data_IF_751597464306
#
_entry.id   IF_751597464306
#
_cell.length_a   1.000
_cell.length_b   1.000
_cell.length_c   1.000
_cell.angle_alpha   90.00
_cell.angle_beta   90.00
_cell.angle_gamma   90.00
#
_symmetry.space_group_name_H-M   'P 1'
#
loop_
_entity.id
_entity.type
_entity.pdbx_description
1 polymer ?
#
# COMPACT_ATOMS: atom_id res chain seq x y z
N UNK A 1 58.53 -35.46 -31.47
CA UNK A 1 56.96 -34.97 -31.54
C UNK A 1 55.76 -35.00 -30.49
N UNK A 2 56.36 -34.60 -29.43
CA UNK A 2 55.36 -34.17 -28.60
C UNK A 2 54.40 -33.45 -28.71
N UNK A 3 53.05 -33.48 -28.74
CA UNK A 3 51.67 -32.87 -29.00
C UNK A 3 51.40 -32.39 -27.46
N UNK A 4 51.04 -31.40 -27.06
CA UNK A 4 50.69 -30.74 -26.44
C UNK A 4 49.21 -30.30 -26.56
N UNK A 5 47.97 -31.21 -26.09
CA UNK A 5 46.46 -30.85 -26.71
C UNK A 5 45.31 -29.77 -26.04
N UNK A 6 46.46 -29.79 -24.30
CA UNK A 6 45.51 -29.20 -23.81
C UNK A 6 45.52 -27.26 -23.50
N UNK A 7 46.12 -26.79 -24.17
CA UNK A 7 46.20 -25.89 -23.33
C UNK A 7 44.84 -24.79 -24.76
N UNK A 8 44.49 -25.13 -25.52
CA UNK A 8 43.45 -24.22 -25.84
C UNK A 8 42.10 -25.09 -25.37
N UNK A 9 41.79 -25.51 -24.60
CA UNK A 9 40.43 -26.06 -23.73
C UNK A 9 40.54 -25.31 -22.43
N UNK A 10 41.13 -24.96 -21.44
CA UNK A 10 41.70 -23.96 -20.88
C UNK A 10 41.46 -22.33 -21.21
N UNK A 11 41.90 -22.41 -22.16
CA UNK A 11 41.97 -20.55 -22.70
C UNK A 11 40.53 -20.21 -23.11
N UNK A 12 39.58 -21.19 -23.74
CA UNK A 12 38.27 -21.32 -23.90
C UNK A 12 37.10 -20.97 -22.95
N UNK A 13 37.34 -22.03 -21.53
CA UNK A 13 36.50 -21.87 -20.92
C UNK A 13 36.63 -21.05 -19.57
N UNK A 14 37.89 -20.31 -19.82
CA UNK A 14 38.16 -18.91 -19.02
C UNK A 14 37.54 -17.75 -19.91
N UNK A 15 37.56 -17.36 -21.21
CA UNK A 15 37.04 -16.51 -21.95
C UNK A 15 35.55 -16.80 -21.70
N UNK A 16 34.86 -17.65 -22.06
CA UNK A 16 33.17 -17.85 -21.39
C UNK A 16 32.93 -17.53 -20.28
N UNK A 17 33.75 -17.88 -18.88
CA UNK A 17 33.29 -17.56 -17.72
C UNK A 17 33.58 -15.95 -17.02
N UNK A 18 34.48 -15.49 -18.03
CA UNK A 18 34.85 -13.90 -17.66
C UNK A 18 33.70 -13.25 -18.74
N UNK A 19 33.37 -13.83 -19.44
CA UNK A 19 31.95 -13.04 -20.20
C UNK A 19 30.84 -13.07 -19.38
N UNK A 20 30.48 -14.60 -19.04
CA UNK A 20 29.53 -14.64 -18.47
C UNK A 20 29.30 -13.81 -17.21
N UNK A 21 30.53 -13.81 -15.91
CA UNK A 21 30.60 -12.48 -15.24
C UNK A 21 30.87 -11.23 -15.71
N UNK A 22 31.26 -10.93 -16.66
CA UNK A 22 30.68 -9.39 -17.22
C UNK A 22 29.48 -9.05 -17.78
N UNK A 23 28.39 -10.03 -17.84
CA UNK A 23 27.33 -10.18 -17.89
C UNK A 23 26.35 -9.77 -16.52
N UNK A 24 26.75 -10.92 -15.62
CA UNK A 24 26.21 -10.78 -14.58
C UNK A 24 26.50 -9.59 -13.94
N UNK A 25 27.68 -8.85 -13.65
CA UNK A 25 27.86 -7.46 -13.38
C UNK A 25 27.31 -6.37 -13.92
N UNK A 26 26.95 -6.56 -15.19
CA UNK A 26 26.71 -5.23 -15.88
C UNK A 26 25.07 -5.37 -16.07
N UNK A 27 24.36 -6.48 -15.32
CA UNK A 27 23.16 -6.51 -15.17
C UNK A 27 22.79 -6.21 -14.11
N UNK A 28 23.86 -5.69 -12.66
CA UNK A 28 23.69 -5.24 -11.28
C UNK A 28 23.63 -3.57 -11.88
N UNK A 29 23.46 -2.78 -13.18
CA UNK A 29 23.86 -1.63 -13.36
C UNK A 29 22.09 -0.72 -12.68
N UNK A 30 21.78 -0.76 -11.29
CA UNK A 30 21.42 0.88 -10.86
C UNK A 30 20.56 0.89 -11.73
N UNK A 31 19.23 0.46 -11.76
CA UNK A 31 17.86 0.83 -11.47
C UNK A 31 17.97 1.46 -10.14
N UNK A 32 18.51 2.65 -10.07
CA UNK A 32 18.08 3.37 -9.06
C UNK A 32 16.32 3.73 -9.47
N UNK A 33 15.61 2.97 -8.78
CA UNK A 33 14.28 3.73 -8.85
C UNK A 33 14.36 5.15 -8.44
N UNK A 34 13.63 5.42 -9.62
CA UNK A 34 13.32 6.79 -10.24
C UNK A 34 12.17 7.55 -9.18
N UNK A 35 12.62 7.80 -8.11
CA UNK A 35 12.36 8.31 -6.48
C UNK A 35 11.82 9.54 -7.57
N UNK A 36 10.19 9.55 -7.76
CA UNK A 36 9.34 10.47 -8.21
C UNK A 36 9.33 11.72 -7.09
N UNK A 37 10.16 12.83 -6.60
CA UNK A 37 10.04 13.82 -6.04
C UNK A 37 8.53 14.02 -6.18
N UNK A 38 8.00 14.16 -4.51
CA UNK A 38 6.83 14.90 -4.74
C UNK A 38 6.95 16.49 -4.43
N UNK A 39 6.55 17.07 -5.89
CA UNK A 39 6.11 18.19 -6.54
C UNK A 39 5.33 19.04 -5.38
N UNK A 40 5.38 19.88 -4.01
CA UNK A 40 4.20 20.87 -4.07
C UNK A 40 4.32 22.12 -4.28
N UNK A 41 3.14 22.62 -4.85
CA UNK A 41 3.12 23.92 -5.27
C UNK A 41 3.68 25.18 -3.84
N UNK A 42 4.26 26.04 -4.01
CA UNK A 42 4.48 26.83 -2.91
C UNK A 42 3.55 27.68 -2.01
N UNK A 43 2.25 27.71 -2.26
CA UNK A 43 1.66 28.02 -1.38
C UNK A 43 0.82 26.66 -1.14
N UNK A 44 0.75 25.77 -1.29
CA UNK A 44 0.24 24.58 -0.70
C UNK A 44 0.33 24.07 0.97
N UNK A 45 -0.63 23.99 1.43
CA UNK A 45 -1.04 23.60 3.05
C UNK A 45 0.06 22.72 3.83
N UNK A 46 0.78 23.45 5.10
CA UNK A 46 0.88 22.28 5.68
C UNK A 46 0.32 21.60 7.09
N UNK A 47 0.01 20.39 7.10
CA UNK A 47 -0.61 19.72 8.43
C UNK A 47 0.50 18.93 9.44
N UNK A 48 0.03 19.12 10.71
CA UNK A 48 0.60 18.38 12.25
C UNK A 48 -0.14 16.85 12.01
N UNK A 49 0.63 15.68 11.87
CA UNK A 49 0.57 14.89 12.59
C UNK A 49 1.22 14.44 13.85
N UNK A 50 0.37 14.25 15.09
CA UNK A 50 0.52 13.70 15.99
C UNK A 50 2.22 12.77 16.49
N UNK A 51 3.46 13.15 17.05
CA UNK A 51 3.87 12.11 17.23
C UNK A 51 3.59 10.73 18.06
N UNK A 52 4.18 9.53 16.86
CA UNK A 52 3.66 8.29 16.98
C UNK A 52 2.19 8.20 16.49
N UNK A 53 1.34 8.55 16.21
CA UNK A 53 -0.33 8.64 15.29
C UNK A 53 0.13 6.98 14.33
N UNK A 54 1.11 6.50 13.60
CA UNK A 54 1.12 5.34 12.92
C UNK A 54 2.23 4.54 14.18
N UNK A 55 1.66 4.62 15.30
CA UNK A 55 2.37 3.47 16.44
C UNK A 55 1.15 2.28 16.39
N UNK A 56 1.13 1.33 16.59
CA UNK A 56 0.03 0.20 16.82
C UNK A 56 0.61 -0.57 17.62
N UNK A 57 1.89 -0.75 17.93
CA UNK A 57 2.53 -1.71 18.97
C UNK A 57 1.86 -2.49 20.11
N UNK A 58 1.30 -1.52 20.61
CA UNK A 58 0.10 -2.33 21.73
C UNK A 58 -1.52 -2.31 21.56
N UNK A 59 -1.66 -1.67 20.19
CA UNK A 59 -3.50 -2.20 20.05
C UNK A 59 -3.58 -3.56 19.85
N UNK A 60 -4.25 -4.12 20.20
CA UNK A 60 -5.00 -5.29 19.98
C UNK A 60 -5.43 -5.36 18.31
N UNK A 61 -4.87 -6.75 17.85
CA UNK A 61 -5.34 -7.20 16.58
C UNK A 61 -6.89 -7.39 16.72
N UNK A 62 -7.78 -6.93 15.88
CA UNK A 62 -9.35 -6.80 15.28
C UNK A 62 -9.55 -8.04 14.27
N UNK A 63 -10.19 -8.97 14.39
CA UNK A 63 -11.13 -9.47 12.81
C UNK A 63 -12.18 -8.64 12.35
N UNK A 64 -11.69 -8.89 11.12
CA UNK A 64 -13.00 -8.11 10.79
C UNK A 64 -13.00 -8.76 9.39
N UNK A 65 -14.32 -10.07 9.90
CA UNK A 65 -15.04 -10.91 9.25
C UNK A 65 -16.66 -10.55 9.33
N UNK A 66 -17.46 -10.38 8.20
CA UNK A 66 -18.72 -10.25 7.72
C UNK A 66 -19.61 -11.14 6.47
N UNK A 67 -20.39 -11.54 7.06
CA UNK A 67 -21.57 -12.43 6.97
C UNK A 67 -21.40 -11.53 5.37
N UNK A 68 -21.88 -10.34 5.12
CA UNK A 68 -22.54 -9.74 4.15
C UNK A 68 -21.41 -9.61 3.41
N UNK A 69 -21.52 -9.03 1.75
CA UNK A 69 -20.46 -8.93 0.82
C UNK A 69 -19.85 -7.23 1.37
N UNK A 70 -18.47 -7.41 1.19
CA UNK A 70 -17.68 -6.52 1.12
C UNK A 70 -17.19 -6.23 2.79
N UNK A 71 -18.26 -6.68 3.64
CA UNK A 71 -17.65 -6.63 5.21
C UNK A 71 -16.50 -7.39 5.88
N UNK A 72 -15.66 -8.07 4.80
CA UNK A 72 -14.80 -9.21 5.53
C UNK A 72 -13.23 -8.41 4.70
N UNK A 73 -12.36 -7.84 5.44
CA UNK A 73 -11.16 -7.17 5.15
C UNK A 73 -9.55 -7.60 6.08
N UNK A 74 -8.58 -7.52 5.68
CA UNK A 74 -7.49 -7.33 6.39
C UNK A 74 -7.02 -5.69 6.99
N UNK A 75 -6.77 -5.36 7.65
CA UNK A 75 -6.14 -3.78 8.68
C UNK A 75 -5.00 -4.20 9.46
N UNK A 76 -3.95 -3.16 9.42
CA UNK A 76 -3.43 -2.49 10.54
C UNK A 76 -4.54 -1.58 11.32
N UNK A 77 -4.72 -1.54 12.36
CA UNK A 77 -5.20 -1.04 13.38
C UNK A 77 -4.21 -0.10 14.09
N UNK A 78 -4.95 1.37 14.18
CA UNK A 78 -4.49 2.80 14.90
C UNK A 78 -5.59 2.93 15.66
N UNK A 79 -4.70 3.63 16.53
CA UNK A 79 -5.64 4.50 17.39
C UNK A 79 -6.08 5.69 16.63
N UNK A 80 -7.27 6.17 17.17
CA UNK A 80 -7.65 7.00 16.24
C UNK A 80 -7.54 8.75 16.78
N UNK A 81 -7.40 8.49 17.94
CA UNK A 81 -7.21 9.50 18.99
C UNK A 81 -6.23 10.51 18.00
N UNK A 82 -4.90 9.72 17.62
CA UNK A 82 -3.84 11.12 17.28
C UNK A 82 -4.30 11.23 16.02
N UNK A 83 -5.40 11.24 15.15
CA UNK A 83 -5.58 11.64 14.35
C UNK A 83 -6.60 12.90 14.10
N UNK A 84 -7.12 13.23 15.55
CA UNK A 84 -8.75 14.02 15.67
C UNK A 84 -7.98 15.16 15.12
N UNK A 85 -6.41 16.15 15.73
CA UNK A 85 -6.32 17.02 15.63
C UNK A 85 -5.93 17.51 13.96
N UNK A 86 -5.83 16.07 13.46
CA UNK A 86 -5.31 16.41 11.39
C UNK A 86 -6.30 16.49 11.18
N UNK A 87 -7.55 15.80 11.70
CA UNK A 87 -9.13 15.78 11.06
C UNK A 87 -9.58 16.88 11.02
N UNK A 88 -9.79 17.89 12.14
CA UNK A 88 -10.13 19.27 12.66
C UNK A 88 -9.36 20.11 11.57
N UNK A 89 -7.67 20.07 11.78
CA UNK A 89 -7.32 21.15 10.63
C UNK A 89 -8.02 21.05 9.25
N UNK A 90 -8.09 19.45 8.87
CA UNK A 90 -8.24 19.53 7.04
C UNK A 90 -9.37 19.37 6.95
N UNK A 91 -10.71 19.58 8.25
CA UNK A 91 -12.09 19.93 7.72
C UNK A 91 -12.13 21.24 8.05
N UNK A 92 -11.18 21.72 8.65
CA UNK A 92 -11.66 23.34 8.49
C UNK A 92 -11.07 24.21 7.20
N UNK A 93 -10.46 23.38 6.61
CA UNK A 93 -9.79 23.91 5.32
C UNK A 93 -10.31 23.04 3.93
N UNK A 94 -11.51 22.53 4.21
CA UNK A 94 -12.26 21.57 2.92
C UNK A 94 -12.92 22.69 2.13
N UNK A 95 -13.60 23.51 2.46
CA UNK A 95 -14.71 24.33 1.88
C UNK A 95 -16.08 23.46 1.84
N UNK A 96 -16.16 22.01 2.50
CA UNK A 96 -17.32 21.11 2.54
C UNK A 96 -16.97 20.23 4.05
N UNK A 97 -18.67 20.64 5.14
CA UNK A 97 -18.03 19.77 5.93
C UNK A 97 -17.92 18.10 5.73
N UNK A 98 -16.62 17.95 6.01
CA UNK A 98 -16.19 16.21 6.06
C UNK A 98 -16.86 15.46 7.30
N UNK A 99 -17.09 14.06 6.73
CA UNK A 99 -17.14 13.49 7.50
C UNK A 99 -15.99 12.48 7.96
N UNK A 100 -15.97 11.69 9.40
CA UNK A 100 -14.84 10.60 10.05
C UNK A 100 -15.47 9.23 10.53
N UNK A 101 -15.15 8.23 9.99
CA UNK A 101 -15.51 7.26 10.43
C UNK A 101 -15.36 7.09 11.89
N UNK A 102 -14.50 7.89 12.78
CA UNK A 102 -14.00 7.83 14.09
C UNK A 102 -12.99 6.51 14.51
N UNK A 103 -12.22 6.09 13.49
CA UNK A 103 -11.47 5.19 13.48
C UNK A 103 -9.97 5.61 12.62
N UNK A 104 -9.10 4.66 12.38
CA UNK A 104 -7.58 4.91 11.94
C UNK A 104 -7.24 3.63 11.53
N UNK A 105 -7.23 2.83 10.36
CA UNK A 105 -6.12 1.82 9.49
C UNK A 105 -5.33 2.28 8.65
N UNK A 106 -4.99 1.08 8.14
CA UNK A 106 -4.27 1.11 7.15
C UNK A 106 -4.89 -0.68 6.43
N UNK A 107 -5.58 -0.79 5.47
CA UNK A 107 -6.47 -1.57 4.84
C UNK A 107 -5.45 -2.17 3.66
N UNK A 108 -4.64 -3.82 4.16
CA UNK A 108 -3.73 -4.31 3.83
C UNK A 108 -4.37 -5.48 2.58
N UNK A 109 -5.88 -5.93 2.97
CA UNK A 109 -6.80 -6.56 2.11
C UNK A 109 -8.04 -6.05 2.03
N UNK A 110 -8.14 -5.28 0.97
CA UNK A 110 -9.35 -4.46 0.68
C UNK A 110 -10.70 -5.67 0.41
N UNK A 111 -12.17 -4.74 1.06
CA UNK A 111 -13.04 -5.86 0.61
C UNK A 111 -13.42 -6.56 -0.90
N UNK A 112 -13.23 -5.74 -1.78
CA UNK A 112 -13.39 -6.65 -3.25
C UNK A 112 -11.97 -7.63 -3.42
N UNK A 113 -10.48 -7.09 -2.98
CA UNK A 113 -9.67 -8.03 -3.12
C UNK A 113 -9.80 -9.87 -2.45
N UNK A 114 -10.50 -9.06 -1.28
CA UNK A 114 -11.33 -10.73 -0.46
C UNK A 114 -12.10 -11.33 -1.29
N UNK A 115 -13.41 -10.63 -1.77
CA UNK A 115 -14.59 -11.40 -1.92
C UNK A 115 -14.37 -11.73 -3.63
N UNK A 116 -13.95 -10.76 -4.02
CA UNK A 116 -14.07 -11.06 -5.65
C UNK A 116 -12.61 -12.05 -5.80
N UNK A 117 -11.72 -11.82 -5.69
CA UNK A 117 -10.20 -12.56 -5.63
C UNK A 117 -9.94 -14.05 -4.57
N UNK A 118 -10.03 -13.78 -3.54
CA UNK A 118 -9.00 -14.48 -2.77
C UNK A 118 -10.00 -15.46 -2.61
N UNK A 119 -11.18 -15.48 -2.24
CA UNK A 119 -12.60 -16.19 -1.38
C UNK A 119 -12.64 -17.16 -2.41
N UNK A 120 -13.02 -16.60 -3.52
CA UNK A 120 -12.92 -17.88 -4.94
C UNK A 120 -12.16 -19.11 -5.27
N UNK A 121 -11.12 -18.55 -4.38
CA UNK A 121 -9.86 -19.57 -4.72
C UNK A 121 -9.92 -20.30 -3.44
N UNK A 122 -11.17 -20.29 -2.60
CA UNK A 122 -10.88 -21.33 -1.46
C UNK A 122 -10.03 -20.44 -0.41
N UNK A 123 -9.25 -19.16 -0.58
CA UNK A 123 -8.75 -18.48 1.12
C UNK A 123 -9.72 -18.11 1.75
N UNK A 124 -9.51 -18.37 3.05
CA UNK A 124 -10.42 -18.17 4.05
C UNK A 124 -9.62 -16.81 4.99
N UNK A 125 -10.70 -15.99 5.42
CA UNK A 125 -9.94 -14.93 6.16
C UNK A 125 -9.52 -15.38 7.06
N UNK A 126 -9.75 -16.60 7.78
CA UNK A 126 -8.81 -17.37 8.85
C UNK A 126 -7.38 -17.36 8.60
N UNK A 127 -7.07 -17.95 7.38
CA UNK A 127 -5.73 -18.05 6.88
C UNK A 127 -5.07 -16.70 6.79
N UNK A 128 -5.52 -15.75 6.50
CA UNK A 128 -5.47 -14.06 5.98
C UNK A 128 -4.74 -13.47 7.51
N UNK A 129 -5.79 -14.01 8.17
CA UNK A 129 -5.54 -13.23 9.81
C UNK A 129 -4.21 -14.02 10.35
N UNK A 130 -4.12 -15.39 10.33
CA UNK A 130 -3.00 -16.42 10.86
C UNK A 130 -1.62 -15.60 10.34
N UNK A 131 -1.64 -15.61 8.87
CA UNK A 131 -0.34 -14.79 8.76
C UNK A 131 -0.06 -13.85 8.92
N UNK A 132 -0.92 -12.37 9.16
CA UNK A 132 -0.74 -10.98 9.43
C UNK A 132 -0.23 -10.96 11.01
N UNK A 133 -1.44 -12.16 12.11
CA UNK A 133 -0.79 -12.09 13.50
C UNK A 133 0.46 -12.76 13.64
N UNK A 134 0.66 -13.75 12.60
CA UNK A 134 2.04 -14.24 12.64
C UNK A 134 3.49 -13.61 12.18
N UNK A 135 3.32 -12.28 11.23
CA UNK A 135 3.78 -11.02 11.19
C UNK A 135 3.75 -10.17 11.99
N UNK A 136 3.48 -10.19 12.74
CA UNK A 136 2.93 -8.63 13.71
C UNK A 136 2.57 -7.91 13.03
N UNK A 137 1.69 -7.97 12.37
CA UNK A 137 1.18 -6.62 11.52
C UNK A 137 0.66 -5.67 12.51
N UNK A 138 0.72 -5.44 13.56
CA UNK A 138 0.20 -4.35 14.48
C UNK A 138 1.72 -4.00 15.16
N UNK A 139 2.93 -4.21 15.03
CA UNK A 139 4.15 -3.68 14.80
C UNK A 139 4.81 -3.02 13.55
N UNK A 140 3.76 -3.32 12.80
CA UNK A 140 4.14 -2.88 11.03
C UNK A 140 4.82 -1.20 11.56
N UNK A 141 6.15 -1.07 10.39
CA UNK A 141 6.94 0.11 11.04
C UNK A 141 6.09 0.95 9.68
N UNK A 142 5.20 2.21 9.65
CA UNK A 142 4.84 3.14 9.02
C UNK A 142 5.50 4.79 8.84
N UNK A 143 5.49 5.49 7.65
CA UNK A 143 6.43 6.68 7.85
C UNK A 143 5.28 7.33 7.11
N UNK A 144 4.88 8.87 7.56
CA UNK A 144 3.90 10.03 6.89
C UNK A 144 4.45 10.02 5.51
N UNK A 145 3.87 10.23 4.62
CA UNK A 145 4.54 10.88 3.29
C UNK A 145 3.76 12.04 2.90
N UNK A 146 2.55 12.23 2.76
CA UNK A 146 1.47 13.59 2.50
C UNK A 146 0.37 13.71 3.11
N UNK A 147 -0.24 14.39 3.10
CA UNK A 147 -1.85 14.47 3.30
C UNK A 147 -1.91 14.56 1.83
N UNK A 148 -2.93 13.30 1.43
CA UNK A 148 -3.63 13.43 -0.27
C UNK A 148 -4.85 13.64 -0.38
N UNK A 149 -5.16 14.14 -1.67
CA UNK A 149 -6.48 14.84 -1.88
C UNK A 149 -6.98 13.82 -2.74
N UNK A 150 -8.35 14.01 -3.03
CA UNK A 150 -9.27 13.71 -4.54
C UNK A 150 -10.11 14.93 -4.37
N UNK A 151 -10.30 15.71 -5.15
CA UNK A 151 -11.50 17.00 -5.43
C UNK A 151 -11.63 16.66 -6.75
N UNK A 152 -13.24 15.85 -7.56
CA UNK A 152 -13.16 16.20 -8.60
C UNK A 152 -14.37 14.93 -8.68
N UNK A 153 -15.00 14.74 -10.34
CA UNK A 153 -16.28 13.92 -10.18
C UNK A 153 -15.14 12.43 -10.94
N UNK A 154 -15.75 11.07 -10.00
CA UNK A 154 -15.42 9.78 -10.22
C UNK A 154 -15.60 9.80 -11.86
N UNK A 155 -14.03 8.96 -12.44
CA UNK A 155 -14.01 8.72 -13.22
C UNK A 155 -15.03 7.85 -14.22
N UNK A 156 -15.45 7.08 -13.38
CA UNK A 156 -16.82 5.73 -13.91
C UNK A 156 -17.81 5.70 -12.66
N UNK A 157 -18.86 6.60 -12.81
CA UNK A 157 -19.85 6.70 -11.98
C UNK A 157 -20.90 5.50 -12.38
N UNK A 158 -21.30 4.80 -11.32
CA UNK A 158 -22.35 3.27 -11.22
C UNK A 158 -23.67 3.58 -11.35
N UNK A 159 -23.57 4.99 -10.72
CA UNK A 159 -24.87 4.97 -10.05
C UNK A 159 -25.02 6.60 -10.13
N UNK A 160 -26.60 7.10 -10.18
CA UNK A 160 -27.12 8.22 -9.90
C UNK A 160 -26.13 9.00 -8.57
N UNK A 161 -26.02 8.08 -7.70
CA UNK A 161 -25.28 8.67 -6.44
C UNK A 161 -24.10 9.11 -6.16
N UNK A 162 -23.23 8.48 -7.62
CA UNK A 162 -21.84 9.02 -8.11
C UNK A 162 -21.69 9.90 -8.66
N UNK A 163 -22.90 10.60 -9.02
CA UNK A 163 -22.90 12.11 -9.48
C UNK A 163 -21.98 13.32 -8.64
N UNK A 164 -21.76 14.09 -9.42
CA UNK A 164 -21.08 15.19 -9.01
C UNK A 164 -19.69 15.16 -8.48
N UNK A 165 -19.03 16.33 -7.68
CA UNK A 165 -17.81 16.50 -7.34
C UNK A 165 -17.77 15.71 -6.19
N UNK A 166 -16.61 14.84 -5.86
CA UNK A 166 -16.09 14.47 -4.25
C UNK A 166 -15.05 14.50 -3.57
N UNK A 167 -15.41 14.85 -2.23
CA UNK A 167 -13.42 15.11 -1.48
C UNK A 167 -13.26 13.83 -0.63
N UNK A 168 -12.05 13.83 -0.78
CA UNK A 168 -11.47 12.54 -0.22
C UNK A 168 -10.22 13.44 0.65
N UNK A 169 -10.25 13.09 1.97
CA UNK A 169 -8.52 12.94 2.28
C UNK A 169 -8.31 11.74 2.71
N UNK A 170 -6.88 11.09 2.77
CA UNK A 170 -5.96 10.66 2.91
C UNK A 170 -4.90 10.57 3.45
N UNK A 171 -4.55 10.35 4.63
CA UNK A 171 -2.64 10.27 5.18
C UNK A 171 -1.91 9.28 4.31
N UNK A 172 -1.19 9.47 2.92
CA UNK A 172 0.04 8.37 2.39
C UNK A 172 0.77 8.40 3.09
N UNK A 173 0.87 6.55 3.35
CA UNK A 173 1.98 6.65 4.09
C UNK A 173 2.69 5.88 3.64
N UNK A 174 4.01 5.08 3.91
CA UNK A 174 5.18 4.77 3.30
C UNK A 174 5.53 3.34 4.30
N UNK A 175 5.32 2.12 3.37
CA UNK A 175 5.83 0.73 4.16
C UNK A 175 7.22 0.89 3.54
N UNK A 176 8.32 1.76 4.16
CA UNK A 176 9.76 1.24 3.38
C UNK A 176 10.16 0.09 3.99
N UNK A 177 10.02 -0.42 4.86
CA UNK A 177 10.38 -1.76 5.74
C UNK A 177 9.89 -3.00 5.36
N UNK A 178 8.57 -2.81 4.57
CA UNK A 178 8.14 -3.84 3.32
C UNK A 178 7.40 -4.86 4.60
N UNK A 179 6.75 -4.52 5.65
CA UNK A 179 6.55 -4.66 6.91
C UNK A 179 4.96 -5.34 6.15
N UNK A 180 4.04 -4.54 5.82
CA UNK A 180 2.75 -4.81 5.32
C UNK A 180 2.74 -5.24 4.03
N UNK A 181 3.60 -5.19 3.05
CA UNK A 181 3.90 -5.93 1.50
C UNK A 181 4.49 -7.36 2.15
N UNK A 182 5.24 -7.79 2.91
CA UNK A 182 5.65 -9.14 3.20
C UNK A 182 4.23 -9.85 3.59
N UNK A 183 3.45 -9.36 4.55
CA UNK A 183 1.85 -9.62 4.66
C UNK A 183 1.37 -10.28 3.62
N UNK A 184 1.48 -9.37 2.33
CA UNK A 184 0.50 -9.60 0.67
C UNK A 184 1.04 -10.72 0.20
N UNK A 185 2.28 -10.69 0.05
CA UNK A 185 3.43 -11.77 0.05
C UNK A 185 3.23 -12.79 -0.04
N UNK A 186 3.19 -13.02 1.30
CA UNK A 186 2.61 -14.81 1.56
C UNK A 186 0.98 -15.07 1.58
N UNK A 187 0.05 -13.84 1.52
CA UNK A 187 -1.25 -14.08 1.14
C UNK A 187 -1.14 -14.60 -0.31
N UNK A 188 -0.52 -14.13 -1.54
CA UNK A 188 -0.58 -13.82 -2.56
C UNK A 188 0.31 -15.23 -3.12
N UNK A 189 1.13 -16.21 -2.10
CA UNK A 189 1.78 -17.41 -1.99
C UNK A 189 0.44 -18.45 -1.60
N UNK A 190 -0.31 -18.25 -0.21
CA UNK A 190 -1.17 -18.65 -0.43
C UNK A 190 -2.57 -19.37 -1.07
N UNK A 191 -2.61 -17.86 -2.23
CA UNK A 191 -3.81 -17.66 -3.10
C UNK A 191 -3.10 -18.61 -4.02
N UNK A 192 -1.91 -18.84 -4.78
CA UNK A 192 -1.78 -19.35 -5.70
C UNK A 192 -1.63 -20.94 -5.31
N UNK A 193 -1.13 -20.99 -4.12
CA UNK A 193 -1.60 -22.93 -3.91
C UNK A 193 -2.79 -23.69 -3.72
N UNK A 194 -3.67 -22.46 -3.91
CA UNK A 194 -5.13 -23.07 -3.60
C UNK A 194 -5.24 -22.99 -5.22
N UNK A 195 -4.70 -22.65 -5.84
CA UNK A 195 -4.92 -22.41 -7.99
C UNK A 195 -5.52 -20.90 -7.94
N UNK A 196 -4.83 -19.90 -7.54
CA UNK A 196 -5.85 -19.13 -7.96
C UNK A 196 -5.27 -18.21 -9.13
N UNK A 197 -5.64 -17.42 -10.08
CA UNK A 197 -5.05 -16.73 -10.86
C UNK A 197 -3.85 -15.20 -10.41
N UNK A 198 -2.82 -15.56 -10.33
CA UNK A 198 -1.62 -14.65 -9.91
C UNK A 198 -1.79 -13.21 -10.42
N UNK A 199 -2.35 -13.02 -11.84
CA UNK A 199 -2.47 -11.56 -12.33
C UNK A 199 -3.68 -11.28 -12.08
N UNK A 200 -4.71 -11.71 -11.24
CA UNK A 200 -5.90 -11.15 -10.10
C UNK A 200 -5.73 -10.12 -8.54
N UNK A 201 -4.26 -10.94 -8.29
CA UNK A 201 -3.95 -10.28 -6.69
C UNK A 201 -2.28 -10.10 -6.78
N UNK A 202 -1.89 -8.98 -6.76
CA UNK A 202 -0.63 -8.40 -7.12
C UNK A 202 -0.24 -7.86 -5.55
N UNK A 203 0.53 -8.46 -4.95
CA UNK A 203 0.82 -8.04 -3.68
C UNK A 203 1.28 -6.44 -3.83
N UNK A 204 2.06 -6.04 -4.58
CA UNK A 204 3.02 -4.87 -4.92
C UNK A 204 1.59 -3.88 -5.23
N UNK A 205 0.41 -4.09 -5.79
CA UNK A 205 -0.67 -3.30 -6.21
C UNK A 205 -1.16 -3.09 -5.17
N UNK A 206 -0.17 -1.70 -4.17
CA UNK A 206 -0.62 -1.48 -2.40
C UNK A 206 -0.25 -0.22 -2.54
N UNK A 207 -1.33 0.69 -2.03
CA UNK A 207 -1.05 2.24 -1.67
C UNK A 207 -1.58 1.95 -0.62
N UNK A 208 -0.79 1.92 0.79
CA UNK A 208 -0.69 1.96 2.00
C UNK A 208 -1.47 3.68 2.55
N UNK A 209 -2.54 3.84 3.03
CA UNK A 209 -3.21 5.23 3.24
C UNK A 209 -4.09 5.36 4.65
N UNK A 210 -4.69 6.21 5.60
CA UNK A 210 -5.30 6.27 6.52
C UNK A 210 -6.39 7.27 6.16
N UNK A 211 -7.76 6.84 6.08
CA UNK A 211 -8.56 7.70 5.39
C UNK A 211 -8.76 8.68 6.36
N UNK A 212 -8.69 9.88 6.06
CA UNK A 212 -8.84 11.32 6.99
C UNK A 212 -10.35 11.61 7.02
N UNK A 213 -10.73 12.15 6.09
CA UNK A 213 -12.47 12.29 5.69
C UNK A 213 -12.80 12.19 4.45
N UNK A 214 -13.89 12.39 3.94
CA UNK A 214 -14.63 12.93 3.15
C UNK A 214 -15.91 13.33 3.13
N UNK A 215 -16.65 13.47 1.98
CA UNK A 215 -17.92 14.22 2.02
C UNK A 215 -18.96 13.91 2.09
N UNK A 216 -19.05 12.78 1.20
CA UNK A 216 -20.00 11.64 0.83
C UNK A 216 -19.83 9.98 1.00
N UNK A 217 -18.73 9.63 0.87
CA UNK A 217 -18.42 7.99 1.12
C UNK A 217 -16.75 8.10 0.64
N UNK A 218 -16.06 6.77 1.34
CA UNK A 218 -14.39 6.74 1.24
C UNK A 218 -14.65 6.24 -0.20
N UNK A 219 -13.45 6.31 -0.97
CA UNK A 219 -13.64 5.93 -2.50
C UNK A 219 -12.51 4.79 -2.56
N UNK A 220 -11.97 4.44 -3.90
CA UNK A 220 -11.90 2.97 -3.85
C UNK A 220 -10.86 3.42 -5.04
N UNK A 221 -10.04 1.87 -5.35
CA UNK A 221 -9.63 1.64 -6.83
C UNK A 221 -10.40 1.22 -7.91
N UNK A 222 -11.74 0.88 -7.37
CA UNK A 222 -12.87 0.50 -8.47
C UNK A 222 -13.59 1.60 -8.61
N UNK A 223 -13.33 2.39 -8.27
CA UNK A 223 -13.40 4.29 -8.55
C UNK A 223 -12.72 4.99 -9.26
N UNK A 224 -11.44 4.08 -9.55
CA UNK A 224 -10.70 4.49 -10.52
C UNK A 224 -9.43 5.72 -9.14
N UNK A 225 -9.99 5.64 -8.00
CA UNK A 225 -8.97 6.16 -7.16
C UNK A 225 -7.64 5.69 -6.31
N UNK A 226 -6.30 5.85 -6.79
CA UNK A 226 -5.00 5.49 -6.30
C UNK A 226 -4.58 6.64 -5.01
N UNK A 227 -4.28 6.12 -4.01
CA UNK A 227 -4.57 6.61 -3.03
C UNK A 227 -2.73 6.70 -2.80
N UNK A 228 -1.72 6.41 -3.69
CA UNK A 228 -0.42 6.93 -4.03
C UNK A 228 0.20 8.16 -3.75
N UNK A 229 1.50 8.35 -4.13
CA UNK A 229 2.34 9.42 -4.36
C UNK A 229 1.45 10.68 -5.14
N UNK A 230 1.11 9.87 -5.95
CA UNK A 230 0.19 10.38 -7.39
C UNK A 230 -1.40 11.75 -6.34
N UNK A 231 -1.52 11.05 -5.39
CA UNK A 231 -2.72 11.61 -4.49
C UNK A 231 -1.93 12.43 -3.67
N UNK A 232 -1.08 12.82 -3.51
CA UNK A 232 -0.02 14.09 -2.66
C UNK A 232 -0.61 15.35 -3.21
N UNK A 233 -1.40 16.05 -1.77
CA UNK A 233 -1.44 17.25 -2.03
C UNK A 233 -1.00 18.29 -1.25
N UNK A 234 -0.68 18.10 0.04
CA UNK A 234 -0.22 19.26 1.05
C UNK A 234 0.91 18.23 2.07
N UNK A 235 1.96 19.21 2.57
CA UNK A 235 2.72 18.34 3.16
C UNK A 235 2.39 18.19 4.63
N UNK A 236 3.10 16.65 5.40
CA UNK A 236 2.65 16.63 6.53
C UNK A 236 4.07 16.58 7.36
N UNK A 237 3.59 17.17 8.40
CA UNK A 237 5.06 17.25 9.71
C UNK A 237 4.10 16.74 10.72
N UNK A 238 5.25 16.16 11.47
CA UNK A 238 5.29 15.49 13.00
C UNK A 238 5.56 16.39 14.08
N UNK A 239 4.09 16.80 15.24
CA UNK A 239 4.28 17.72 15.69
C UNK A 239 4.78 16.68 16.87
N UNK A 240 5.25 16.97 18.18
CA UNK A 240 5.80 16.79 19.11
C UNK A 240 4.81 16.47 20.17
#
# INVERSE_FOLDING_TARGET
MVAYPNILKYAFIALVAGILIIVAVSYQFNIKAFESSIIYESDTPSFGLQHGALRSDKIPFHSHSEEKPFGTYLQQTLEFKPFQGLFTAVNATAGVALQSRGEAHVTVVSPPEFDYVLKPAGVTIREIEAIAINANIQAARLKPVCLGRFNGSLPRPTSDLDEGVFMLYSLVVADDYGDLLSIRQQISRLYHEKGGEGALFQPEAFWPHVTIGYDRRDLFVEDGIYKGKNFCYARIHTEN
#
